data_IF_141299516978
#
_entry.id   IF_141299516978
#
_cell.length_a   1.000
_cell.length_b   1.000
_cell.length_c   1.000
_cell.angle_alpha   90.00
_cell.angle_beta   90.00
_cell.angle_gamma   90.00
#
_symmetry.space_group_name_H-M   'P 1'
#
loop_
_entity.id
_entity.type
_entity.pdbx_description
1 polymer ?
#
# COMPACT_ATOMS: atom_id res chain seq x y z
N UNK A 1 63.18 -45.63 -29.18
CA UNK A 1 63.22 -44.71 -27.60
C UNK A 1 62.47 -43.73 -27.56
N UNK A 2 61.30 -44.36 -26.44
CA UNK A 2 60.89 -43.04 -25.51
C UNK A 2 60.77 -41.26 -25.87
N UNK A 3 59.89 -41.22 -25.72
CA UNK A 3 59.38 -39.26 -25.33
C UNK A 3 58.84 -38.89 -26.53
N UNK A 4 57.87 -38.08 -26.68
CA UNK A 4 56.81 -37.97 -25.49
C UNK A 4 56.47 -36.67 -25.55
N UNK A 5 55.28 -35.77 -25.80
CA UNK A 5 55.14 -34.97 -25.20
C UNK A 5 53.46 -34.32 -25.76
N UNK A 6 52.99 -34.39 -24.96
CA UNK A 6 50.96 -33.41 -25.09
C UNK A 6 51.52 -31.92 -24.98
N UNK A 7 50.46 -32.00 -25.95
CA UNK A 7 50.20 -30.13 -26.03
C UNK A 7 48.31 -30.70 -26.06
N UNK A 8 48.10 -29.79 -25.44
CA UNK A 8 46.71 -28.86 -25.22
C UNK A 8 46.09 -28.65 -26.09
N UNK A 9 45.12 -29.06 -26.39
CA UNK A 9 43.72 -28.06 -27.15
C UNK A 9 43.27 -27.53 -26.59
N UNK A 10 43.71 -26.43 -26.24
CA UNK A 10 42.63 -25.13 -25.35
C UNK A 10 41.25 -25.08 -25.91
N UNK A 11 40.46 -25.39 -25.08
CA UNK A 11 38.96 -25.13 -25.51
C UNK A 11 38.77 -23.87 -25.33
N UNK A 12 38.95 -22.47 -26.04
CA UNK A 12 38.34 -21.28 -25.59
C UNK A 12 37.03 -21.33 -25.76
N UNK A 13 36.13 -21.52 -23.94
CA UNK A 13 34.89 -20.89 -24.02
C UNK A 13 35.12 -19.60 -23.85
N UNK A 14 34.50 -19.06 -25.08
CA UNK A 14 34.22 -17.46 -25.10
C UNK A 14 33.14 -16.98 -24.21
N UNK A 15 33.52 -17.13 -23.03
CA UNK A 15 32.60 -16.50 -21.84
C UNK A 15 32.44 -14.65 -22.45
N UNK A 16 31.71 -15.07 -23.21
CA UNK A 16 30.31 -13.30 -23.50
C UNK A 16 30.32 -13.05 -22.20
N UNK A 17 30.60 -11.70 -21.85
CA UNK A 17 30.12 -11.48 -20.25
C UNK A 17 28.56 -11.38 -21.15
N UNK A 18 27.20 -11.46 -20.06
CA UNK A 18 26.49 -11.25 -20.42
C UNK A 18 26.74 -9.66 -19.51
N UNK A 19 26.78 -8.95 -20.63
CA UNK A 19 26.26 -7.63 -20.41
C UNK A 19 25.09 -7.52 -20.64
N UNK A 20 24.63 -7.72 -19.29
CA UNK A 20 23.21 -7.11 -18.08
C UNK A 20 23.12 -5.80 -19.30
N UNK A 21 21.94 -5.95 -20.29
CA UNK A 21 21.71 -4.98 -20.94
C UNK A 21 20.77 -3.99 -19.84
N UNK A 22 21.70 -2.62 -19.33
CA UNK A 22 20.54 -1.46 -18.69
C UNK A 22 19.66 -1.41 -19.69
N UNK A 23 18.51 -2.08 -19.10
CA UNK A 23 17.49 -1.82 -20.25
C UNK A 23 17.29 -0.16 -20.00
N UNK A 24 17.42 0.59 -21.07
CA UNK A 24 17.32 1.94 -20.87
C UNK A 24 15.59 2.49 -20.90
N UNK A 25 15.51 3.42 -20.20
CA UNK A 25 13.97 3.91 -19.80
C UNK A 25 13.39 3.77 -21.52
N UNK A 26 12.85 3.24 -21.21
CA UNK A 26 11.95 3.59 -22.46
C UNK A 26 11.88 4.98 -23.22
N UNK A 27 11.96 5.13 -24.21
CA UNK A 27 11.67 6.67 -25.13
C UNK A 27 11.05 7.51 -24.24
N UNK A 28 9.60 7.05 -24.05
CA UNK A 28 8.72 7.92 -23.34
C UNK A 28 8.95 7.87 -21.35
N UNK A 29 10.17 7.49 -21.03
CA UNK A 29 10.27 7.71 -19.83
C UNK A 29 11.53 8.73 -19.25
N UNK A 30 12.28 8.57 -20.34
CA UNK A 30 13.77 9.70 -19.94
C UNK A 30 13.58 10.57 -18.80
N UNK A 31 13.83 11.08 -18.08
CA UNK A 31 13.55 11.88 -16.86
C UNK A 31 13.36 13.41 -17.42
N UNK A 32 13.62 14.07 -18.37
CA UNK A 32 13.43 15.13 -19.08
C UNK A 32 12.21 15.74 -19.88
N UNK A 33 11.45 14.78 -19.61
CA UNK A 33 9.91 14.39 -20.86
C UNK A 33 8.57 15.09 -19.66
N UNK A 34 8.46 15.93 -18.71
CA UNK A 34 7.44 16.13 -17.82
C UNK A 34 6.13 16.04 -18.47
N UNK A 35 6.43 17.14 -19.91
CA UNK A 35 5.18 17.01 -20.12
C UNK A 35 4.58 16.07 -21.13
N UNK A 36 5.70 14.80 -21.33
CA UNK A 36 5.20 13.57 -21.88
C UNK A 36 3.81 13.21 -20.60
N UNK A 37 4.47 13.43 -19.26
CA UNK A 37 3.69 12.98 -18.02
C UNK A 37 2.60 13.18 -17.84
N UNK A 38 2.46 14.74 -18.12
CA UNK A 38 1.18 15.49 -17.02
C UNK A 38 0.52 14.98 -18.06
N UNK A 39 0.06 14.14 -19.15
CA UNK A 39 -0.88 13.81 -20.35
C UNK A 39 -1.29 12.31 -19.73
N UNK A 40 -0.43 11.47 -19.46
CA UNK A 40 -0.39 9.93 -19.25
C UNK A 40 -0.94 9.83 -17.69
N UNK A 41 -0.95 10.78 -16.88
CA UNK A 41 -1.29 10.26 -15.47
C UNK A 41 -2.41 11.20 -15.46
N UNK A 42 -3.60 10.93 -14.68
CA UNK A 42 -4.92 11.11 -14.18
C UNK A 42 -4.31 12.00 -12.66
N UNK A 43 -4.13 12.84 -12.96
CA UNK A 43 -3.19 13.79 -11.67
C UNK A 43 -4.44 14.21 -11.20
N UNK A 44 -4.29 14.09 -9.46
CA UNK A 44 -5.11 14.86 -9.04
C UNK A 44 -4.85 16.53 -8.59
N UNK A 45 -6.04 16.80 -8.55
CA UNK A 45 -5.86 18.59 -8.22
C UNK A 45 -4.68 18.77 -7.26
N UNK A 46 -4.11 19.87 -7.83
CA UNK A 46 -2.48 20.45 -7.17
C UNK A 46 -1.77 19.48 -7.53
N UNK A 47 -1.82 18.18 -7.78
CA UNK A 47 -0.22 17.74 -8.13
C UNK A 47 0.00 17.98 -9.67
N UNK A 48 -0.48 18.63 -10.37
CA UNK A 48 0.08 18.99 -11.51
C UNK A 48 1.22 19.34 -11.75
N UNK A 49 2.65 18.61 -12.83
CA UNK A 49 3.46 19.19 -13.07
C UNK A 49 3.95 20.41 -13.01
N UNK A 50 2.91 21.41 -13.45
CA UNK A 50 3.50 22.87 -13.58
C UNK A 50 3.22 23.66 -12.23
N UNK A 51 2.87 22.87 -11.10
CA UNK A 51 2.42 23.51 -9.95
C UNK A 51 3.59 22.94 -8.98
N UNK A 52 3.99 22.02 -9.29
CA UNK A 52 5.44 21.53 -8.63
C UNK A 52 6.12 22.17 -7.87
N UNK A 53 7.34 21.46 -7.01
CA UNK A 53 8.09 22.58 -6.42
C UNK A 53 9.38 21.82 -7.70
N UNK A 54 10.93 22.74 -7.20
CA UNK A 54 11.65 22.34 -8.16
C UNK A 54 12.66 21.03 -8.23
N UNK A 55 12.28 20.14 -7.43
CA UNK A 55 12.43 19.02 -7.54
C UNK A 55 11.12 18.21 -7.61
N UNK A 56 10.49 17.85 -8.81
CA UNK A 56 8.89 17.62 -8.35
C UNK A 56 8.50 16.12 -8.42
N UNK A 57 9.32 15.54 -9.43
CA UNK A 57 9.21 13.92 -9.70
C UNK A 57 10.46 13.61 -9.39
N UNK A 58 10.13 11.99 -8.77
CA UNK A 58 11.55 11.04 -8.93
C UNK A 58 10.72 10.01 -9.33
N UNK A 59 11.67 9.56 -10.68
CA UNK A 59 11.42 8.31 -11.36
C UNK A 59 12.39 7.18 -10.96
N UNK A 60 12.06 5.73 -11.08
CA UNK A 60 12.49 4.85 -10.00
C UNK A 60 12.17 3.75 -11.08
N UNK A 61 12.98 2.35 -11.35
CA UNK A 61 13.02 1.35 -12.27
C UNK A 61 12.34 0.45 -11.09
N UNK A 62 11.09 -0.29 -11.04
CA UNK A 62 10.54 -1.31 -10.65
C UNK A 62 11.49 -2.60 -11.23
N UNK A 63 11.12 -3.62 -10.67
CA UNK A 63 11.14 -5.12 -11.32
C UNK A 63 10.51 -5.07 -12.56
N UNK A 64 10.80 -6.37 -13.69
CA UNK A 64 10.07 -6.32 -14.63
C UNK A 64 10.11 -5.04 -15.81
N UNK A 65 8.88 -4.41 -16.52
CA UNK A 65 8.13 -3.55 -16.93
C UNK A 65 8.16 -2.56 -16.29
N UNK A 66 7.68 -2.49 -15.15
CA UNK A 66 7.71 -1.52 -13.78
C UNK A 66 7.99 -0.24 -13.41
N UNK A 67 7.75 0.69 -13.41
CA UNK A 67 8.11 2.06 -12.89
C UNK A 67 7.62 2.44 -11.29
N UNK A 68 8.32 3.14 -10.97
CA UNK A 68 7.79 4.12 -9.64
C UNK A 68 7.85 5.42 -10.42
N UNK A 69 6.57 6.33 -10.29
CA UNK A 69 6.71 7.58 -10.21
C UNK A 69 6.51 8.39 -8.99
N UNK A 70 7.35 8.92 -8.69
CA UNK A 70 6.75 9.77 -6.99
C UNK A 70 6.57 11.60 -7.32
N UNK A 71 5.68 11.99 -7.36
CA UNK A 71 5.71 13.24 -7.68
C UNK A 71 5.69 14.02 -6.21
N UNK A 72 6.23 15.26 -6.02
CA UNK A 72 5.85 15.93 -4.66
C UNK A 72 4.74 16.99 -4.61
N UNK A 73 3.60 16.57 -4.88
CA UNK A 73 2.92 17.64 -4.50
C UNK A 73 2.27 18.82 -4.17
N UNK A 74 3.04 18.81 -2.87
CA UNK A 74 2.99 20.08 -1.62
C UNK A 74 3.98 20.13 -1.09
N UNK A 75 4.68 21.01 -0.38
CA UNK A 75 5.87 21.50 0.34
C UNK A 75 4.62 22.26 1.84
N UNK A 76 5.13 21.10 3.29
CA UNK A 76 4.95 22.08 3.88
C UNK A 76 5.59 21.86 5.73
N UNK A 77 5.64 22.44 6.58
CA UNK A 77 6.46 22.77 7.60
C UNK A 77 8.19 21.37 7.21
N UNK A 78 8.51 21.60 6.14
CA UNK A 78 9.98 21.27 5.47
C UNK A 78 9.97 20.06 5.67
N UNK A 79 8.59 19.29 5.13
CA UNK A 79 8.33 17.99 4.98
C UNK A 79 7.39 18.30 3.27
N UNK A 80 7.74 16.95 2.40
CA UNK A 80 7.12 17.03 1.21
C UNK A 80 6.10 16.72 1.33
N UNK A 81 4.82 16.46 0.95
CA UNK A 81 3.95 15.78 0.66
C UNK A 81 3.66 15.23 -1.15
N UNK A 82 4.45 13.84 -0.63
CA UNK A 82 4.51 13.18 -2.07
C UNK A 82 2.35 12.47 -2.66
N UNK A 83 2.42 12.05 -4.16
CA UNK A 83 1.66 10.64 -4.40
C UNK A 83 2.87 10.16 -5.69
N UNK A 84 2.20 8.72 -5.42
CA UNK A 84 2.86 7.81 -6.11
C UNK A 84 2.48 6.94 -7.29
N UNK A 85 2.75 6.88 -8.13
CA UNK A 85 1.84 5.98 -9.27
C UNK A 85 3.23 4.60 -9.55
N UNK A 86 2.79 3.77 -9.78
CA UNK A 86 3.09 2.52 -10.36
C UNK A 86 2.95 2.59 -11.83
N UNK A 87 3.98 3.25 -12.79
CA UNK A 87 3.90 3.05 -14.30
C UNK A 87 4.18 2.14 -15.19
N UNK A 88 3.50 0.72 -15.77
CA UNK A 88 3.40 -0.29 -16.71
C UNK A 88 3.55 0.09 -18.14
N UNK A 89 4.53 -0.30 -19.16
CA UNK A 89 3.94 -0.85 -19.91
C UNK A 89 3.91 -1.78 -20.54
N UNK A 90 2.94 -1.85 -21.47
CA UNK A 90 2.89 -2.87 -22.32
C UNK A 90 3.70 -3.47 -23.96
N UNK A 91 3.98 -4.45 -24.55
CA UNK A 91 4.67 -4.71 -25.58
C UNK A 91 4.04 -4.02 -26.52
N UNK A 92 3.06 -3.25 -26.78
CA UNK A 92 2.91 -1.98 -27.66
C UNK A 92 3.03 -0.40 -27.60
N UNK A 93 3.81 -0.42 -26.06
CA UNK A 93 4.39 0.83 -26.32
C UNK A 93 3.75 1.63 -25.44
N UNK A 94 2.47 1.29 -24.80
CA UNK A 94 1.06 2.04 -23.99
C UNK A 94 1.43 1.99 -22.48
N UNK A 95 1.18 3.15 -22.11
CA UNK A 95 1.64 2.95 -20.56
C UNK A 95 0.05 3.17 -19.80
N UNK A 96 0.14 2.14 -18.25
CA UNK A 96 -0.83 2.18 -17.29
C UNK A 96 -0.18 2.97 -16.38
N UNK A 97 -0.19 3.93 -16.11
CA UNK A 97 -0.49 4.87 -14.41
C UNK A 97 -1.26 3.43 -13.70
N UNK A 98 -1.23 3.35 -12.48
CA UNK A 98 -1.83 3.11 -11.48
C UNK A 98 -1.46 3.96 -10.39
N UNK A 99 -2.45 4.44 -9.24
CA UNK A 99 -2.13 5.29 -8.25
C UNK A 99 -1.68 3.85 -6.61
N UNK A 100 -0.55 4.20 -6.17
CA UNK A 100 0.11 3.77 -5.32
C UNK A 100 -0.62 3.75 -3.94
N UNK A 101 -1.35 3.21 -3.20
CA UNK A 101 -1.55 3.20 -1.84
C UNK A 101 -0.72 2.78 -1.38
N UNK A 102 -0.24 3.11 0.45
CA UNK A 102 0.75 2.55 1.12
C UNK A 102 0.41 2.32 2.77
N UNK A 103 0.45 1.30 3.20
CA UNK A 103 -0.49 1.17 4.76
C UNK A 103 0.89 1.85 5.40
N UNK A 104 -0.26 2.27 6.56
CA UNK A 104 0.44 3.52 7.19
C UNK A 104 -0.41 3.32 8.59
N UNK A 105 0.44 2.94 10.09
CA UNK A 105 -0.39 3.07 10.88
C UNK A 105 -1.37 4.34 11.51
N UNK A 106 -2.52 4.42 12.00
CA UNK A 106 -3.24 5.01 12.21
C UNK A 106 -3.40 4.72 13.56
N UNK A 107 -2.95 5.75 14.57
CA UNK A 107 -3.71 5.48 15.89
C UNK A 107 -4.56 6.15 16.74
N UNK A 108 -5.65 5.11 16.65
CA UNK A 108 -7.09 6.25 17.56
C UNK A 108 -7.21 5.33 18.88
N UNK A 109 -7.79 5.91 19.56
CA UNK A 109 -8.09 5.46 21.46
C UNK A 109 -7.12 4.78 21.47
N UNK A 110 -5.44 5.06 21.82
CA UNK A 110 -4.53 4.25 21.76
C UNK A 110 -4.58 2.98 21.05
N UNK A 111 -5.23 2.49 20.82
CA UNK A 111 -5.06 1.77 19.78
C UNK A 111 -4.64 1.60 18.26
N UNK A 112 -3.96 0.84 17.20
CA UNK A 112 -3.09 1.29 16.42
C UNK A 112 -3.94 0.09 15.25
N UNK A 113 -4.14 0.82 13.97
CA UNK A 113 -4.60 -0.16 13.04
C UNK A 113 -3.65 0.57 11.60
N UNK A 114 -3.83 -0.62 10.39
CA UNK A 114 -3.19 -0.40 9.39
C UNK A 114 -4.05 0.03 8.77
N UNK A 115 -3.63 1.25 7.68
CA UNK A 115 -5.09 1.91 6.48
C UNK A 115 -3.67 2.01 5.61
N UNK A 116 -4.52 2.15 4.32
CA UNK A 116 -4.39 2.48 2.79
C UNK A 116 -4.20 4.21 3.24
N UNK A 117 -3.50 4.93 2.37
CA UNK A 117 -3.43 6.46 2.23
C UNK A 117 -2.48 6.59 0.63
N UNK A 118 -3.11 7.43 0.01
CA UNK A 118 -2.14 7.94 -1.37
C UNK A 118 -0.95 8.75 -0.76
N UNK A 119 -1.17 9.23 -0.19
CA UNK A 119 -0.13 10.38 0.36
C UNK A 119 0.75 10.13 1.35
N UNK A 120 2.10 10.77 0.88
CA UNK A 120 3.26 10.24 1.77
C UNK A 120 4.33 11.33 2.19
N UNK A 121 3.73 11.98 3.19
CA UNK A 121 4.33 13.32 3.92
C UNK A 121 5.72 12.69 4.53
N UNK A 122 6.56 12.94 4.41
CA UNK A 122 8.23 12.98 4.75
C UNK A 122 9.61 12.91 3.40
N UNK A 123 10.58 12.36 3.58
CA UNK A 123 11.47 12.16 3.00
C UNK A 123 11.57 11.11 2.42
N UNK A 124 11.18 10.91 1.00
CA UNK A 124 10.82 9.57 0.48
C UNK A 124 12.87 9.06 -0.25
N UNK A 125 12.74 8.19 0.02
CA UNK A 125 14.29 7.28 -1.06
C UNK A 125 13.74 6.18 -1.70
N UNK A 126 14.04 5.60 -2.85
CA UNK A 126 14.05 4.88 -3.35
C UNK A 126 15.44 3.87 -3.64
N UNK A 127 15.37 2.45 -3.53
CA UNK A 127 16.41 1.61 -3.38
C UNK A 127 15.60 0.05 -4.02
N UNK A 128 16.35 0.37 -5.70
CA UNK A 128 15.05 -1.06 -6.25
C UNK A 128 14.14 -0.89 -5.99
N UNK A 129 13.57 -2.31 -5.57
CA UNK A 129 12.07 -2.08 -5.72
C UNK A 129 11.49 -1.98 -3.80
N UNK A 130 12.54 -1.00 -3.09
CA UNK A 130 11.95 -0.69 -1.99
C UNK A 130 11.98 0.75 -1.83
N UNK A 131 10.72 1.62 -1.63
CA UNK A 131 10.82 2.81 -0.58
C UNK A 131 10.66 2.61 0.70
N UNK A 132 11.45 3.91 0.87
CA UNK A 132 11.52 4.55 2.34
C UNK A 132 11.15 6.11 2.68
N UNK A 133 10.08 6.13 3.24
CA UNK A 133 9.34 7.42 3.85
C UNK A 133 10.44 7.63 5.27
N UNK A 134 11.05 8.54 5.48
CA UNK A 134 11.37 9.43 6.88
C UNK A 134 10.37 10.75 7.05
N UNK A 135 9.70 10.77 8.10
CA UNK A 135 8.89 11.46 8.41
C UNK A 135 9.80 12.39 9.49
N UNK A 136 9.61 13.90 9.69
CA UNK A 136 10.12 14.22 11.14
C UNK A 136 11.57 14.06 11.74
N UNK A 137 12.13 13.54 10.49
CA UNK A 137 14.02 13.45 10.77
C UNK A 137 14.30 14.02 11.89
N UNK A 138 13.96 15.51 12.08
CA UNK A 138 15.03 16.47 12.78
C UNK A 138 14.08 16.80 14.04
N UNK A 139 13.57 15.78 14.50
CA UNK A 139 12.85 15.87 15.71
C UNK A 139 12.65 16.86 16.39
N UNK A 140 11.52 18.09 15.52
CA UNK A 140 11.15 18.88 16.15
C UNK A 140 9.64 18.80 16.12
N UNK A 141 9.19 19.05 17.50
CA UNK A 141 7.95 19.09 17.74
C UNK A 141 6.92 17.82 17.81
N UNK A 142 7.10 17.03 16.91
CA UNK A 142 6.37 15.84 16.94
C UNK A 142 7.59 14.75 16.99
N UNK A 143 7.28 13.60 17.05
CA UNK A 143 8.11 12.35 17.00
C UNK A 143 8.54 11.83 15.47
N UNK A 144 9.45 11.59 15.38
CA UNK A 144 9.68 10.87 13.64
C UNK A 144 9.42 9.45 13.21
N UNK A 145 9.39 9.56 12.26
CA UNK A 145 8.85 7.97 12.11
C UNK A 145 9.69 7.44 10.53
N UNK A 146 9.76 6.27 10.09
CA UNK A 146 10.56 5.78 9.56
C UNK A 146 9.83 4.40 9.12
N UNK A 147 9.63 4.25 7.86
CA UNK A 147 8.79 3.27 6.75
C UNK A 147 9.46 2.57 6.04
N UNK A 148 9.90 1.30 6.07
CA UNK A 148 9.75 0.97 4.65
C UNK A 148 8.90 -0.23 3.66
N UNK A 149 8.72 0.06 2.06
CA UNK A 149 7.60 -0.91 1.58
C UNK A 149 8.57 -1.71 1.20
N UNK A 150 8.02 -2.83 0.69
CA UNK A 150 8.47 -3.35 -0.57
C UNK A 150 7.62 -3.13 -1.71
N UNK A 151 7.93 -3.17 -3.06
CA UNK A 151 6.77 -2.10 -3.99
C UNK A 151 7.44 -2.92 -5.58
N UNK A 152 7.74 -4.85 -4.40
CA UNK A 152 8.19 -5.97 -5.68
C UNK A 152 6.59 -6.07 -6.36
N UNK A 153 5.74 -5.90 -5.35
CA UNK A 153 4.12 -6.51 -5.59
C UNK A 153 3.30 -4.88 -6.26
N UNK A 154 2.40 -5.26 -6.97
CA UNK A 154 1.47 -3.85 -7.09
C UNK A 154 0.43 -2.87 -5.75
N UNK A 155 0.14 -4.16 -5.41
CA UNK A 155 0.26 -3.41 -3.43
C UNK A 155 1.70 -3.50 -2.68
N UNK A 156 1.70 -2.00 -2.14
CA UNK A 156 3.29 -1.95 -1.12
C UNK A 156 3.08 -2.99 -0.05
N UNK A 157 3.95 -3.70 0.41
CA UNK A 157 3.67 -4.30 1.39
C UNK A 157 4.48 -3.69 2.93
N UNK A 158 4.42 -3.32 3.94
CA UNK A 158 5.29 -2.63 4.87
C UNK A 158 5.95 -3.98 5.49
N UNK A 159 7.65 -3.20 5.17
CA UNK A 159 8.73 -4.14 5.46
C UNK A 159 8.95 -3.99 6.95
N UNK A 160 9.05 -2.69 7.17
CA UNK A 160 9.90 -2.12 8.68
C UNK A 160 9.57 -0.67 9.01
N UNK A 161 8.48 -0.87 10.52
CA UNK A 161 8.38 0.37 10.43
C UNK A 161 8.95 0.47 12.15
N UNK A 162 9.15 1.92 12.35
CA UNK A 162 9.73 2.71 13.18
C UNK A 162 9.33 3.90 13.54
N UNK A 163 9.74 4.01 15.25
CA UNK A 163 9.38 5.16 15.55
C UNK A 163 9.93 5.81 16.76
N UNK A 164 10.16 7.26 16.50
CA UNK A 164 11.31 7.71 17.85
C UNK A 164 10.46 7.69 19.07
N UNK A 165 10.72 7.26 20.18
CA UNK A 165 10.36 7.29 21.49
C UNK A 165 9.77 8.36 22.25
N UNK A 166 11.41 9.25 21.98
CA UNK A 166 11.16 10.61 22.91
C UNK A 166 11.15 12.06 21.53
N UNK A 167 10.79 12.68 21.85
CA UNK A 167 10.25 13.75 20.78
C UNK A 167 10.32 15.27 21.47
N UNK A 168 11.56 15.41 21.52
CA UNK A 168 12.23 16.13 22.57
C UNK A 168 12.06 18.24 21.69
N UNK A 169 11.14 19.03 22.26
CA UNK A 169 10.64 20.20 22.34
C UNK A 169 11.77 21.02 21.19
N UNK A 170 13.17 20.54 21.42
CA UNK A 170 13.91 21.10 20.74
C UNK A 170 15.24 19.93 20.14
N UNK A 171 15.74 20.34 18.73
CA UNK A 171 16.34 19.31 18.81
C UNK A 171 17.76 19.20 19.32
N UNK A 172 18.00 17.59 19.83
CA UNK A 172 19.16 17.37 20.92
C UNK A 172 19.95 17.07 19.90
N UNK A 173 21.50 17.30 20.50
CA UNK A 173 23.49 16.84 19.81
C UNK A 173 22.98 15.96 19.03
N UNK A 174 22.33 14.71 19.51
CA UNK A 174 22.35 13.73 18.37
C UNK A 174 20.67 13.27 18.06
N UNK A 175 20.17 13.79 17.07
CA UNK A 175 19.33 13.18 15.93
C UNK A 175 19.78 11.92 15.84
N UNK A 176 19.22 11.16 16.32
CA UNK A 176 19.33 9.68 16.30
C UNK A 176 18.80 9.04 14.93
N UNK A 177 20.24 8.06 14.20
CA UNK A 177 19.52 7.95 12.87
C UNK A 177 18.24 7.07 12.70
N UNK A 178 17.21 7.30 11.97
CA UNK A 178 16.26 6.95 11.84
C UNK A 178 16.04 5.38 11.38
N UNK A 179 16.89 4.62 11.09
CA UNK A 179 17.40 3.40 11.23
C UNK A 179 17.50 2.80 12.34
N UNK A 180 18.13 3.16 13.40
CA UNK A 180 18.14 2.96 15.33
C UNK A 180 16.87 2.97 15.63
N UNK A 181 15.79 3.82 15.50
CA UNK A 181 14.98 4.05 16.11
C UNK A 181 14.61 2.92 16.54
N UNK A 182 13.71 2.29 17.43
CA UNK A 182 12.55 1.46 18.27
C UNK A 182 11.93 0.98 17.08
N UNK A 183 11.69 -0.12 16.37
CA UNK A 183 11.04 -0.90 16.02
C UNK A 183 9.45 -0.85 16.45
N UNK A 184 8.49 -0.42 16.03
CA UNK A 184 7.40 -0.67 16.22
C UNK A 184 6.83 -2.30 15.97
N UNK A 185 6.31 -2.89 17.12
CA UNK A 185 5.83 -4.46 16.75
C UNK A 185 5.78 -4.97 15.21
N UNK A 186 6.74 -6.06 15.28
CA UNK A 186 6.56 -6.68 14.02
C UNK A 186 5.91 -7.93 13.90
N UNK A 187 5.12 -7.87 14.67
CA UNK A 187 3.41 -8.77 14.17
C UNK A 187 2.32 -7.92 14.07
N UNK A 188 2.38 -6.84 14.47
CA UNK A 188 1.24 -5.78 13.96
C UNK A 188 1.38 -5.75 12.42
N UNK A 189 2.66 -5.51 11.84
CA UNK A 189 2.99 -5.75 10.26
C UNK A 189 2.31 -6.76 9.54
N UNK A 190 3.34 -8.08 10.10
CA UNK A 190 2.34 -9.29 9.54
C UNK A 190 1.02 -9.72 9.54
N UNK A 191 -0.11 -9.46 10.35
CA UNK A 191 -1.35 -9.82 10.18
C UNK A 191 -1.81 -9.12 9.54
N UNK A 192 -1.80 -7.76 8.45
CA UNK A 192 -2.23 -6.94 8.01
C UNK A 192 -1.45 -7.11 6.90
N UNK A 193 -1.26 -8.21 6.39
CA UNK A 193 -0.59 -8.11 4.53
C UNK A 193 -1.35 -8.59 3.86
N UNK A 194 -1.84 -7.62 2.74
CA UNK A 194 -2.97 -7.79 1.94
C UNK A 194 -2.56 -9.44 1.09
N UNK A 195 -3.49 -10.35 1.35
CA UNK A 195 -4.41 -11.55 0.72
C UNK A 195 -4.07 -11.15 -0.51
N UNK A 196 -4.71 -10.89 -1.25
CA UNK A 196 -4.47 -10.76 -2.46
C UNK A 196 -3.80 -9.31 -2.92
N UNK A 197 -2.67 -9.55 -3.86
CA UNK A 197 -1.59 -8.54 -4.10
C UNK A 197 -1.50 -8.61 -5.73
N UNK A 198 -2.88 -8.92 -6.83
CA UNK A 198 -2.92 -9.19 -7.66
C UNK A 198 -2.94 -7.25 -8.56
N UNK A 199 -2.54 -7.18 -9.82
CA UNK A 199 -2.67 -5.73 -9.51
C UNK A 199 -4.40 -5.08 -10.10
N UNK A 200 -5.49 -6.23 -10.16
CA UNK A 200 -6.96 -6.16 -10.13
C UNK A 200 -7.37 -5.74 -8.86
N UNK A 201 -6.27 -6.35 -7.59
CA UNK A 201 -6.53 -5.66 -6.34
C UNK A 201 -6.38 -4.41 -6.18
N UNK A 202 -4.85 -4.03 -6.31
CA UNK A 202 -4.01 -2.75 -6.64
C UNK A 202 -5.20 -1.40 -7.46
N UNK A 203 -5.88 -1.90 -8.50
CA UNK A 203 -6.69 -1.00 -9.21
C UNK A 203 -8.17 -1.01 -8.77
N UNK A 204 -8.71 -2.29 -7.81
CA UNK A 204 -9.76 -1.65 -7.28
C UNK A 204 -9.38 -0.84 -6.05
N UNK A 205 -8.84 -0.96 -5.29
CA UNK A 205 -8.35 -0.27 -3.86
C UNK A 205 -8.14 1.27 -4.85
N UNK A 206 -7.53 1.10 -5.27
CA UNK A 206 -7.59 2.49 -6.12
C UNK A 206 -8.53 3.86 -6.37
N UNK A 207 -9.49 2.96 -7.18
CA UNK A 207 -10.74 3.56 -7.63
C UNK A 207 -11.68 3.14 -6.53
N UNK A 208 -11.49 3.03 -5.49
CA UNK A 208 -12.56 2.96 -4.26
C UNK A 208 -12.10 3.92 -3.56
N UNK A 209 -11.06 4.71 -3.20
CA UNK A 209 -10.55 6.01 -2.39
C UNK A 209 -10.68 6.89 -2.94
N UNK A 210 -10.34 6.87 -4.84
CA UNK A 210 -11.05 8.32 -5.60
C UNK A 210 -12.53 8.51 -5.80
N UNK A 211 -13.43 7.41 -5.06
CA UNK A 211 -15.01 7.48 -5.04
C UNK A 211 -15.51 7.67 -3.75
N UNK A 212 -14.32 7.31 -2.64
CA UNK A 212 -14.66 7.63 -0.92
C UNK A 212 -13.40 8.33 -0.72
N UNK A 213 -12.55 9.31 -0.94
CA UNK A 213 -11.39 10.01 -0.36
C UNK A 213 -11.61 10.33 1.62
N UNK A 214 -12.70 10.45 1.99
CA UNK A 214 -12.94 10.21 3.34
C UNK A 214 -12.68 9.18 4.20
N UNK A 215 -13.00 7.87 3.07
CA UNK A 215 -12.49 6.55 4.13
C UNK A 215 -11.08 5.93 4.14
N UNK A 216 -10.65 5.21 5.70
CA UNK A 216 -9.96 4.90 5.63
C UNK A 216 -9.69 3.36 5.32
N UNK A 217 -9.22 2.95 4.42
CA UNK A 217 -9.48 1.73 3.35
C UNK A 217 -8.02 0.80 4.45
N UNK A 218 -8.93 -0.09 5.49
CA UNK A 218 -8.18 -0.92 6.05
C UNK A 218 -7.11 -1.80 4.97
N UNK A 219 -5.59 -1.84 6.03
CA UNK A 219 -4.94 -2.90 5.32
C UNK A 219 -5.20 -4.76 5.46
N UNK A 220 -4.95 -5.16 4.74
CA UNK A 220 -5.23 -6.87 4.86
C UNK A 220 -6.67 -6.75 4.49
N UNK A 221 -7.71 -6.23 4.41
CA UNK A 221 -8.72 -6.41 4.18
C UNK A 221 -9.33 -6.93 2.62
N UNK A 222 -8.87 -6.64 1.75
CA UNK A 222 -8.91 -7.37 0.46
C UNK A 222 -9.30 -8.58 0.52
N UNK A 223 -10.18 -9.16 0.43
CA UNK A 223 -11.10 -10.40 -0.07
C UNK A 223 -11.80 -10.68 -1.38
N UNK A 224 -10.96 -11.67 -2.28
CA UNK A 224 -12.26 -12.70 -3.07
C UNK A 224 -13.12 -13.34 -2.56
N UNK A 225 -14.56 -13.66 -2.66
CA UNK A 225 -15.48 -14.00 -1.76
C UNK A 225 -16.61 -13.93 -2.80
N UNK A 226 -17.58 -15.25 -2.75
CA UNK A 226 -18.73 -15.15 -3.61
C UNK A 226 -19.87 -14.79 -2.41
N UNK A 227 -20.19 -13.60 -2.66
CA UNK A 227 -20.83 -12.92 -1.04
C UNK A 227 -22.40 -12.90 -1.75
N UNK A 228 -22.64 -12.66 -2.96
CA UNK A 228 -23.82 -12.82 -4.01
C UNK A 228 -24.68 -13.89 -4.27
N UNK A 229 -23.89 -15.22 -3.56
CA UNK A 229 -24.52 -16.46 -3.54
C UNK A 229 -25.21 -17.18 -4.97
N UNK A 230 -24.58 -16.06 -5.83
CA UNK A 230 -25.07 -16.80 -7.35
C UNK A 230 -23.44 -17.36 -8.03
N UNK A 231 -22.85 -17.35 -7.22
CA UNK A 231 -21.49 -18.41 -7.58
C UNK A 231 -20.63 -17.20 -8.74
N UNK A 232 -20.63 -15.77 -8.50
CA UNK A 232 -19.91 -15.03 -8.95
C UNK A 232 -19.00 -14.45 -7.83
N UNK A 233 -17.70 -14.27 -7.76
CA UNK A 233 -16.82 -14.23 -7.04
C UNK A 233 -16.41 -12.68 -6.89
N UNK A 234 -17.11 -11.78 -6.22
CA UNK A 234 -16.75 -10.28 -6.26
C UNK A 234 -15.39 -9.96 -5.07
N UNK A 235 -14.48 -9.03 -5.46
CA UNK A 235 -13.75 -8.49 -4.20
C UNK A 235 -14.32 -7.60 -3.30
N UNK A 236 -13.90 -7.72 -2.02
CA UNK A 236 -14.53 -7.12 -1.14
C UNK A 236 -13.78 -6.24 -0.24
N UNK A 237 -14.07 -5.40 0.36
CA UNK A 237 -12.92 -3.98 0.64
C UNK A 237 -13.71 -3.68 2.17
N UNK A 238 -12.70 -3.36 3.38
CA UNK A 238 -13.65 -2.61 4.20
C UNK A 238 -12.88 -1.13 4.18
N UNK A 239 -13.86 -0.38 3.91
CA UNK A 239 -13.53 0.89 4.81
C UNK A 239 -13.58 1.36 6.18
N UNK A 240 -13.12 2.10 6.85
CA UNK A 240 -13.49 2.82 8.37
C UNK A 240 -13.89 4.29 7.88
N UNK A 241 -14.79 4.65 8.56
CA UNK A 241 -15.17 6.14 8.37
C UNK A 241 -14.86 6.45 10.01
N UNK A 242 -13.92 7.55 10.13
CA UNK A 242 -13.63 7.77 11.74
C UNK A 242 -13.54 9.06 12.44
N UNK A 243 -14.33 9.70 10.77
CA UNK A 243 -14.80 11.23 11.08
C UNK A 243 -16.59 11.26 12.03
N UNK A 244 -16.74 9.60 12.33
CA UNK A 244 -17.90 9.57 12.74
C UNK A 244 -18.07 9.17 14.29
N UNK A 245 -18.75 9.51 15.40
CA UNK A 245 -18.78 9.20 16.92
C UNK A 245 -20.17 7.93 17.13
N UNK A 246 -20.02 6.92 17.11
CA UNK A 246 -18.85 6.35 17.16
C UNK A 246 -18.13 5.58 15.59
N UNK A 247 -17.42 5.46 15.02
CA UNK A 247 -16.67 5.33 13.88
C UNK A 247 -17.56 3.95 13.42
N UNK A 248 -17.32 4.11 12.01
CA UNK A 248 -18.14 3.13 11.28
C UNK A 248 -17.38 2.53 9.86
N UNK A 249 -17.99 0.71 10.09
CA UNK A 249 -17.36 0.11 9.19
C UNK A 249 -18.33 0.17 7.97
N UNK A 250 -17.93 0.01 6.62
CA UNK A 250 -18.33 -0.29 5.54
C UNK A 250 -17.87 -1.56 4.90
N UNK A 251 -18.46 -2.18 3.93
CA UNK A 251 -17.66 -2.82 3.58
C UNK A 251 -18.03 -2.50 1.88
N UNK A 252 -17.01 -2.88 0.64
CA UNK A 252 -17.25 -2.46 -0.57
C UNK A 252 -17.37 -3.26 -1.63
N UNK A 253 -17.94 -3.44 -2.32
CA UNK A 253 -17.89 -4.58 -3.48
C UNK A 253 -17.21 -3.79 -4.47
N UNK A 254 -15.82 -4.54 -5.58
CA UNK A 254 -14.88 -4.09 -5.89
C UNK A 254 -15.30 -3.91 -7.20
N UNK A 255 -16.06 -4.59 -7.96
CA UNK A 255 -16.85 -4.86 -9.19
C UNK A 255 -17.90 -3.55 -9.61
N UNK A 256 -18.68 -3.46 -8.87
CA UNK A 256 -20.23 -2.75 -8.24
C UNK A 256 -20.17 -1.43 -7.64
N UNK A 257 -19.30 -1.27 -7.10
CA UNK A 257 -18.98 -0.03 -5.94
C UNK A 257 -20.46 0.03 -5.11
N UNK A 258 -20.97 -1.61 -4.31
CA UNK A 258 -22.01 -1.48 -4.28
C UNK A 258 -21.54 -1.44 -2.61
N UNK A 259 -21.77 -1.31 -2.02
CA UNK A 259 -21.43 -0.44 -0.63
C UNK A 259 -22.61 -1.50 0.69
N UNK A 260 -22.26 -1.98 1.57
CA UNK A 260 -23.03 -2.84 2.43
C UNK A 260 -22.38 -2.00 4.04
N UNK A 261 -23.39 -1.67 4.55
CA UNK A 261 -23.25 -0.47 6.17
C UNK A 261 -24.10 0.82 6.34
N UNK A 262 -23.33 1.86 6.69
CA UNK A 262 -22.39 1.72 7.67
C UNK A 262 -22.61 0.70 8.81
N UNK A 263 -21.76 0.33 9.55
CA UNK A 263 -21.98 -0.44 11.10
C UNK A 263 -21.05 -0.04 11.87
N UNK A 264 -21.80 0.51 13.11
CA UNK A 264 -21.20 1.04 14.30
C UNK A 264 -19.91 0.38 14.62
N UNK A 265 -18.51 0.75 15.32
CA UNK A 265 -17.75 0.42 15.59
C UNK A 265 -17.96 0.63 17.02
N UNK A 266 -18.75 0.30 18.09
CA UNK A 266 -19.50 1.05 19.30
C UNK A 266 -17.96 0.85 20.40
N UNK A 267 -17.58 1.86 20.88
CA UNK A 267 -16.64 2.00 21.66
C UNK A 267 -17.12 1.62 23.32
N UNK A 268 -18.29 1.57 23.75
CA UNK A 268 -18.34 1.41 25.20
C UNK A 268 -18.46 0.36 25.95
N UNK A 269 -18.17 -0.83 25.43
CA UNK A 269 -18.31 -2.06 26.26
C UNK A 269 -16.79 -2.63 26.04
N UNK A 270 -15.81 -2.40 26.23
CA UNK A 270 -14.02 -2.56 25.65
C UNK A 270 -13.83 -3.36 27.10
N UNK A 271 -13.29 -4.82 26.93
CA UNK A 271 -12.45 -5.25 28.18
C UNK A 271 -11.23 -5.52 26.84
N UNK A 272 -10.49 -4.37 27.39
CA UNK A 272 -9.03 -3.68 26.79
C UNK A 272 -8.43 -4.83 26.37
N UNK A 273 -8.88 -5.96 25.40
CA UNK A 273 -8.15 -7.13 24.76
C UNK A 273 -8.30 -7.39 24.06
N UNK A 274 -9.24 -6.92 22.29
CA UNK A 274 -9.37 -6.50 21.59
C UNK A 274 -9.32 -5.28 20.57
N UNK A 275 -8.35 -5.26 20.05
CA UNK A 275 -7.88 -3.88 19.02
C UNK A 275 -8.53 -4.06 17.82
N UNK A 276 -8.84 -2.83 17.35
CA UNK A 276 -9.84 -2.81 16.10
C UNK A 276 -8.94 -4.01 14.71
N UNK A 277 -9.13 -5.23 14.92
CA UNK A 277 -8.13 -5.95 13.82
C UNK A 277 -9.18 -6.38 12.97
N UNK A 278 -9.61 -5.48 12.08
CA UNK A 278 -10.84 -5.93 10.71
C UNK A 278 -10.49 -6.37 9.75
N UNK A 279 -9.68 -7.92 9.80
CA UNK A 279 -10.22 -8.76 9.20
C UNK A 279 -11.27 -9.73 8.24
N UNK A 280 -11.62 -9.29 7.05
CA UNK A 280 -12.40 -9.94 6.56
C UNK A 280 -12.25 -11.57 6.53
N UNK A 281 -12.89 -12.66 6.61
CA UNK A 281 -12.30 -13.76 6.68
C UNK A 281 -13.66 -14.75 6.24
N UNK A 282 -13.86 -15.21 5.05
CA UNK A 282 -14.71 -16.05 4.44
C UNK A 282 -15.15 -17.61 4.73
N UNK A 283 -16.49 -17.90 5.71
CA UNK A 283 -16.48 -18.89 6.08
C UNK A 283 -17.29 -19.82 5.41
N UNK A 284 -16.21 -21.31 4.60
CA UNK A 284 -16.70 -22.14 3.63
C UNK A 284 -17.73 -22.99 4.76
N UNK A 285 -18.66 -23.43 4.00
CA UNK A 285 -19.99 -24.74 4.18
C UNK A 285 -21.87 -23.99 4.44
N UNK A 286 -21.81 -22.61 4.61
CA UNK A 286 -23.22 -22.29 3.87
C UNK A 286 -23.39 -21.97 2.50
N UNK A 287 -25.17 -21.97 2.00
CA UNK A 287 -25.51 -22.04 0.79
C UNK A 287 -24.83 -20.94 0.12
N UNK A 288 -24.56 -18.85 1.13
CA UNK A 288 -23.76 -18.25 1.23
C UNK A 288 -22.69 -18.21 2.08
N UNK A 289 -21.89 -17.45 1.61
CA UNK A 289 -20.20 -17.39 2.04
C UNK A 289 -21.09 -16.42 3.14
N UNK A 290 -20.39 -16.43 4.05
CA UNK A 290 -20.43 -15.50 5.55
C UNK A 290 -18.98 -14.53 5.43
N UNK A 291 -19.03 -13.70 5.32
CA UNK A 291 -17.86 -12.36 5.78
C UNK A 291 -18.04 -12.03 7.31
N UNK A 292 -17.10 -12.68 7.88
CA UNK A 292 -16.60 -12.01 9.26
C UNK A 292 -15.58 -10.61 9.38
N UNK A 293 -16.09 -9.82 9.94
CA UNK A 293 -15.55 -8.81 10.54
C UNK A 293 -15.40 -8.90 11.83
N UNK A 294 -13.72 -8.63 12.35
CA UNK A 294 -13.20 -8.48 14.08
C UNK A 294 -13.70 -6.99 14.10
N UNK A 295 -14.76 -6.36 14.57
CA UNK A 295 -14.50 -5.00 14.74
C UNK A 295 -13.64 -4.46 15.83
N UNK A 296 -12.93 -5.57 16.41
CA UNK A 296 -12.22 -5.26 18.14
C UNK A 296 -13.16 -5.25 19.29
N UNK A 297 -14.22 -6.15 18.86
CA UNK A 297 -15.34 -6.60 20.55
C UNK A 297 -14.78 -7.76 20.18
N UNK A 298 -14.09 -8.56 19.87
CA UNK A 298 -14.07 -9.99 20.22
C UNK A 298 -15.49 -10.57 19.48
N UNK A 299 -16.43 -9.76 19.10
CA UNK A 299 -17.41 -10.04 18.40
C UNK A 299 -17.17 -10.10 16.72
N UNK A 300 -17.36 -10.88 16.17
CA UNK A 300 -17.23 -11.28 14.62
C UNK A 300 -18.63 -10.92 13.95
N UNK A 301 -18.89 -9.43 13.51
CA UNK A 301 -20.05 -9.10 12.86
C UNK A 301 -19.94 -9.98 11.74
N UNK A 302 -21.06 -10.69 11.43
CA UNK A 302 -21.21 -11.51 10.46
C UNK A 302 -22.11 -10.94 8.98
N UNK A 303 -21.59 -11.00 8.28
CA UNK A 303 -22.46 -9.91 7.14
C UNK A 303 -22.59 -11.68 6.37
N UNK A 304 -23.90 -12.01 6.00
CA UNK A 304 -24.32 -12.85 4.66
C UNK A 304 -25.44 -12.53 3.83
N UNK A 305 -25.84 -13.04 3.20
CA UNK A 305 -26.92 -12.27 1.92
C UNK A 305 -27.89 -13.70 2.32
N UNK A 306 -29.13 -13.32 2.81
CA UNK A 306 -30.39 -14.37 2.92
C UNK A 306 -30.66 -14.76 1.74
N UNK A 307 -30.60 -15.90 0.85
CA UNK A 307 -30.41 -17.20 -0.18
C UNK A 307 -31.75 -16.30 -0.45
N UNK A 308 -33.13 -16.33 0.11
CA UNK A 308 -34.27 -16.66 0.12
C UNK A 308 -34.82 -15.18 -0.07
N UNK A 309 -34.46 -14.00 0.48
CA UNK A 309 -34.74 -12.94 0.40
C UNK A 309 -33.91 -11.66 -0.88
N UNK A 310 -32.40 -12.07 -0.99
CA UNK A 310 -31.88 -11.89 -1.68
C UNK A 310 -30.89 -10.18 -0.77
N UNK A 311 -31.46 -9.94 0.42
CA UNK A 311 -31.03 -9.10 1.19
C UNK A 311 -29.82 -9.50 2.04
N UNK A 312 -28.93 -8.83 2.26
CA UNK A 312 -28.04 -8.55 3.42
C UNK A 312 -28.32 -8.45 4.37
N UNK A 313 -27.75 -9.54 5.43
CA UNK A 313 -27.99 -9.93 6.31
C UNK A 313 -26.97 -9.39 7.23
N UNK A 314 -26.76 -8.88 8.86
CA UNK A 314 -26.19 -8.56 9.10
C UNK A 314 -26.28 -9.29 10.65
N UNK A 315 -25.59 -10.09 11.28
CA UNK A 315 -25.24 -10.73 12.62
C UNK A 315 -24.50 -10.02 13.34
N UNK A 316 -24.53 -9.64 14.79
CA UNK A 316 -23.94 -9.30 15.96
C UNK A 316 -23.50 -10.71 16.85
N UNK A 317 -22.45 -10.90 16.83
CA UNK A 317 -22.62 -11.98 17.85
C UNK A 317 -22.12 -11.18 19.62
#
# INVERSE_FOLDING_TARGET
MRNGLSALLGLALLLLPAVGRAMELPPALQQGDLAAWSERVDWPEGCQPEAMPPSPLKVARLDGNDWLLLAACESYAYQLRYRAWRVRGDDAGILTALPLLFPFRIVWQDQATLAWRPELVGLADVDGDSLTLTTKARGLGDCGERIVWDLSQPLPVALDYRSQPDCPDAPSEADADPNNWPAVAGTWLKAHRPADRSWQAAQTLARLQADSPQLAWLAGSLVAAEAGCDGATDRWVLGLDDGQEPPEISLFAAASGERIGPFPVDSERQDGLCGIDATLSVETGQRCPVLKIDDGRCDALRISRDPDQLRWTVERN
#
